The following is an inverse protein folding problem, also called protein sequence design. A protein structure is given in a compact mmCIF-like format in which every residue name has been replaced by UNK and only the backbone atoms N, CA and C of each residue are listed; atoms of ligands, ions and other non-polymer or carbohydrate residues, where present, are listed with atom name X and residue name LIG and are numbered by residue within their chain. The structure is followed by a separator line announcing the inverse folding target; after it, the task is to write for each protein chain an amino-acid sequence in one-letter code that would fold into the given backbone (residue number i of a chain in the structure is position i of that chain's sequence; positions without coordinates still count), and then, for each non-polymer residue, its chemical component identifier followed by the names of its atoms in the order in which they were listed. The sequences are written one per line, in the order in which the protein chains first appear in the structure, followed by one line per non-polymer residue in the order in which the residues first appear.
data_IF_584430983899
#
_entry.id   IF_584430983899
#
_cell.length_a   1.000
_cell.length_b   1.000
_cell.length_c   1.000
_cell.angle_alpha   90.00
_cell.angle_beta   90.00
_cell.angle_gamma   90.00
#
_symmetry.space_group_name_H-M   'P 1'
#
loop_
_entity.id
_entity.type
_entity.pdbx_description
1 polymer ?
#
# COMPACT_ATOMS: atom_id res chain seq x y z
N UNK A 1 10.95 3.55 2.22
CA UNK A 1 10.23 3.01 1.51
C UNK A 1 9.17 2.33 1.12
N UNK A 2 9.02 1.72 2.30
CA UNK A 2 7.60 0.85 2.31
C UNK A 2 6.14 1.82 2.82
N UNK A 3 6.38 3.50 3.00
CA UNK A 3 5.56 4.08 2.73
C UNK A 3 5.13 5.01 1.20
N UNK A 4 5.64 4.98 0.60
CA UNK A 4 5.82 5.23 -1.13
C UNK A 4 4.84 4.70 -1.63
N UNK A 5 5.04 3.19 -1.59
CA UNK A 5 4.49 2.11 -2.36
C UNK A 5 2.34 1.65 -1.81
N UNK A 6 2.21 2.60 -0.60
CA UNK A 6 0.85 2.59 0.13
C UNK A 6 0.16 4.00 -0.67
N UNK A 7 1.05 5.05 -1.14
CA UNK A 7 0.39 6.05 -1.45
C UNK A 7 0.56 6.04 -2.72
N UNK A 8 0.59 5.23 -3.78
CA UNK A 8 0.56 5.15 -4.99
C UNK A 8 -0.69 3.89 -4.83
N UNK A 9 -1.05 3.10 -4.09
CA UNK A 9 -2.26 2.53 -4.22
C UNK A 9 -3.46 3.47 -4.13
N UNK A 10 -3.69 4.67 -3.72
CA UNK A 10 -4.53 5.68 -3.61
C UNK A 10 -4.77 6.18 -4.47
N UNK A 11 -4.14 6.78 -4.97
CA UNK A 11 -4.14 7.19 -6.21
C UNK A 11 -4.70 6.80 -7.64
N UNK A 12 -5.24 5.24 -7.43
CA UNK A 12 -5.53 4.58 -8.71
C UNK A 12 -7.17 4.95 -8.46
N UNK A 13 -7.79 5.38 -7.21
CA UNK A 13 -9.37 4.82 -7.09
C UNK A 13 -10.35 5.69 -7.72
N UNK A 14 -9.96 6.80 -8.53
CA UNK A 14 -10.58 8.03 -9.52
C UNK A 14 -11.24 8.10 -10.30
N UNK A 15 -12.27 6.64 -11.01
CA UNK A 15 -13.11 6.76 -11.86
C UNK A 15 -13.94 5.75 -11.77
N UNK A 16 -14.97 5.79 -10.73
CA UNK A 16 -16.20 5.77 -11.23
C UNK A 16 -17.42 6.37 -10.62
N UNK A 17 -18.36 6.74 -11.91
CA UNK A 17 -18.66 7.97 -11.50
C UNK A 17 -19.64 8.04 -10.89
N UNK A 18 -20.59 8.88 -9.89
CA UNK A 18 -21.65 9.04 -9.40
C UNK A 18 -22.80 9.37 -10.30
N UNK A 19 -24.09 8.77 -10.45
CA UNK A 19 -24.96 9.14 -10.72
C UNK A 19 -25.97 8.87 -9.37
N UNK A 20 -26.51 10.07 -9.00
CA UNK A 20 -27.63 10.71 -7.77
C UNK A 20 -29.06 10.46 -8.50
N UNK A 21 -30.22 9.72 -8.88
CA UNK A 21 -31.38 9.85 -8.95
C UNK A 21 -32.66 10.02 -7.76
N UNK A 22 -32.85 10.70 -7.59
CA UNK A 22 -33.65 11.25 -6.24
C UNK A 22 -35.12 10.22 -6.86
N UNK A 23 -35.45 9.25 -5.71
CA UNK A 23 -36.48 8.66 -5.84
C UNK A 23 -37.79 8.98 -5.00
N UNK A 24 -38.98 8.95 -5.36
CA UNK A 24 -40.17 9.67 -4.80
C UNK A 24 -41.49 8.31 -4.27
N UNK A 25 -41.34 8.33 -3.21
CA UNK A 25 -41.84 7.23 -2.13
C UNK A 25 -43.37 7.09 -2.95
N UNK A 26 -44.24 6.05 -3.51
CA UNK A 26 -45.75 5.73 -3.69
C UNK A 26 -45.92 4.71 -2.97
N UNK A 27 -46.51 4.90 -1.77
CA UNK A 27 -47.09 3.77 -1.40
C UNK A 27 -48.29 2.78 -1.82
N UNK A 28 -47.59 1.46 -2.00
CA UNK A 28 -49.08 0.36 -2.82
C UNK A 28 -49.42 -1.00 -1.79
N UNK A 29 -50.36 -1.34 -1.24
CA UNK A 29 -51.19 -1.76 -0.94
C UNK A 29 -50.63 -3.39 -0.91
N UNK A 30 -50.58 -4.12 -0.53
CA UNK A 30 -49.49 -5.80 -0.59
C UNK A 30 -50.63 -6.42 -2.05
N UNK A 31 -49.64 -6.96 -2.28
CA UNK A 31 -49.95 -8.10 -3.35
C UNK A 31 -50.25 -9.59 -2.41
N UNK A 32 -51.19 -10.45 -3.25
CA UNK A 32 -51.33 -11.68 -2.79
C UNK A 32 -49.69 -12.80 -2.88
N UNK A 33 -49.59 -13.71 -1.66
CA UNK A 33 -48.17 -14.07 -1.37
C UNK A 33 -48.02 -14.88 -2.52
N UNK A 34 -46.97 -14.09 -3.49
CA UNK A 34 -45.72 -14.30 -4.72
C UNK A 34 -45.46 -15.87 -4.20
N UNK A 35 -45.18 -16.98 -5.40
CA UNK A 35 -44.51 -17.85 -5.17
C UNK A 35 -42.88 -17.35 -4.49
N UNK A 36 -42.50 -18.02 -3.82
CA UNK A 36 -41.20 -18.02 -3.23
C UNK A 36 -39.91 -17.88 -4.34
N UNK A 37 -39.52 -16.83 -4.32
CA UNK A 37 -38.26 -16.72 -5.54
C UNK A 37 -37.40 -17.84 -5.69
N UNK A 38 -37.13 -18.50 -6.97
CA UNK A 38 -36.33 -19.49 -6.89
C UNK A 38 -34.81 -18.87 -7.02
N UNK A 39 -33.51 -19.88 -6.45
CA UNK A 39 -32.16 -19.56 -6.36
C UNK A 39 -32.05 -18.64 -7.38
N UNK A 40 -32.08 -19.11 -8.89
CA UNK A 40 -31.88 -18.46 -9.81
C UNK A 40 -32.38 -17.06 -9.97
N UNK A 41 -33.55 -16.91 -9.35
CA UNK A 41 -34.36 -15.09 -9.57
C UNK A 41 -33.74 -14.64 -8.43
N UNK A 42 -33.11 -14.85 -6.84
CA UNK A 42 -33.07 -14.52 -6.14
C UNK A 42 -31.34 -13.60 -6.64
N UNK A 43 -30.63 -14.88 -6.91
CA UNK A 43 -29.13 -14.41 -7.99
C UNK A 43 -29.09 -13.40 -8.73
N UNK A 44 -30.29 -13.45 -9.73
CA UNK A 44 -29.98 -12.38 -10.24
C UNK A 44 -30.81 -11.54 -10.57
N UNK A 45 -31.41 -11.13 -8.78
CA UNK A 45 -32.22 -9.84 -8.46
C UNK A 45 -30.77 -9.22 -7.32
N UNK A 46 -29.97 -10.29 -6.62
CA UNK A 46 -28.75 -10.01 -6.25
C UNK A 46 -27.72 -9.32 -7.07
N UNK A 47 -27.34 -9.89 -7.91
CA UNK A 47 -26.68 -9.28 -9.50
C UNK A 47 -27.01 -7.85 -9.60
N UNK A 48 -28.08 -7.64 -9.96
CA UNK A 48 -29.14 -6.30 -10.16
C UNK A 48 -28.88 -5.17 -9.20
N UNK A 49 -28.86 -5.94 -7.92
CA UNK A 49 -29.13 -4.82 -6.50
C UNK A 49 -27.12 -4.98 -6.52
N UNK A 50 -26.20 -5.44 -6.72
CA UNK A 50 -24.79 -5.58 -6.48
C UNK A 50 -24.47 -4.07 -7.87
N UNK A 51 -25.15 -3.92 -8.96
CA UNK A 51 -24.56 -3.02 -9.94
C UNK A 51 -25.78 -1.91 -9.92
N UNK A 52 -26.63 -1.79 -9.16
CA UNK A 52 -27.29 -0.33 -8.89
C UNK A 52 -26.57 0.19 -7.16
N UNK A 53 -25.34 -1.03 -6.93
CA UNK A 53 -24.82 -0.06 -5.14
C UNK A 53 -26.01 -0.54 -4.29
N UNK A 54 -26.97 -0.77 -4.74
CA UNK A 54 -27.73 -1.86 -3.42
C UNK A 54 -27.27 -2.82 -2.39
N UNK A 55 -26.57 -2.29 -1.52
CA UNK A 55 -25.52 -3.61 -0.56
C UNK A 55 -26.52 -4.06 -0.07
N UNK A 56 -27.84 -3.99 0.30
CA UNK A 56 -28.34 -4.37 1.53
C UNK A 56 -29.40 -5.87 0.87
N UNK A 57 -30.20 -5.41 -0.06
CA UNK A 57 -31.01 -5.68 -1.47
C UNK A 57 -29.92 -6.65 -1.80
N UNK A 58 -29.22 -6.75 -2.44
CA UNK A 58 -28.02 -7.68 -2.71
C UNK A 58 -27.99 -8.76 -1.62
N UNK A 59 -27.66 -8.57 -0.43
CA UNK A 59 -26.74 -9.66 0.38
C UNK A 59 -28.41 -10.43 0.81
N UNK A 60 -29.11 -9.52 1.25
CA UNK A 60 -30.14 -10.48 1.42
C UNK A 60 -30.21 -11.46 0.07
N UNK A 61 -30.44 -10.87 -1.04
CA UNK A 61 -31.02 -11.94 -2.39
C UNK A 61 -30.08 -13.33 -2.16
N UNK A 62 -28.49 -12.85 -2.05
CA UNK A 62 -27.46 -14.10 -1.93
C UNK A 62 -27.47 -14.71 -0.67
N UNK A 63 -27.69 -14.45 0.29
CA UNK A 63 -28.45 -15.29 1.73
C UNK A 63 -29.43 -15.92 1.11
N UNK A 64 -30.42 -15.19 0.89
CA UNK A 64 -31.59 -16.72 0.00
C UNK A 64 -31.41 -17.71 -0.45
N UNK A 65 -30.40 -17.15 -1.67
CA UNK A 65 -29.63 -18.17 -2.92
C UNK A 65 -29.14 -19.28 -1.49
N UNK A 66 -28.52 -18.87 -0.54
CA UNK A 66 -27.82 -19.87 -0.23
C UNK A 66 -28.46 -20.38 1.24
N UNK A 67 -29.67 -20.37 1.33
CA UNK A 67 -30.63 -20.97 2.39
C UNK A 67 -31.49 -21.89 1.51
N UNK A 68 -31.62 -21.51 -0.06
CA UNK A 68 -32.16 -22.59 -0.61
C UNK A 68 -30.80 -23.37 -1.56
N UNK A 69 -29.84 -22.91 -1.57
CA UNK A 69 -28.42 -23.72 -2.20
C UNK A 69 -27.40 -23.67 -1.86
N UNK A 70 -27.12 -24.32 -0.33
CA UNK A 70 -25.51 -23.61 0.63
C UNK A 70 -24.20 -24.50 -0.56
N UNK A 71 -24.48 -24.71 -1.65
CA UNK A 71 -23.36 -25.26 -2.52
C UNK A 71 -22.83 -24.07 -3.69
N UNK A 72 -24.34 -22.74 -3.62
CA UNK A 72 -24.22 -22.11 -4.86
C UNK A 72 -22.48 -21.12 -4.34
N UNK A 73 -21.63 -21.70 -4.87
CA UNK A 73 -20.16 -20.51 -4.47
C UNK A 73 -20.47 -19.06 -5.21
N UNK A 74 -21.04 -19.06 -6.40
CA UNK A 74 -21.38 -17.66 -6.20
C UNK A 74 -21.85 -16.49 -6.03
N UNK A 75 -22.93 -17.15 -5.05
CA UNK A 75 -23.37 -16.75 -3.93
C UNK A 75 -22.50 -15.99 -2.64
N UNK A 76 -21.34 -17.09 -2.69
CA UNK A 76 -20.65 -16.85 -1.30
C UNK A 76 -19.38 -15.84 -2.37
N UNK A 77 -19.01 -15.64 -3.03
CA UNK A 77 -17.96 -14.85 -3.73
C UNK A 77 -18.92 -13.36 -4.14
N UNK A 78 -20.16 -13.22 -4.40
CA UNK A 78 -20.71 -11.75 -4.22
C UNK A 78 -20.81 -11.31 -2.97
N UNK A 79 -21.11 -12.05 -2.18
CA UNK A 79 -21.33 -11.73 -0.45
C UNK A 79 -19.56 -11.47 -0.02
N UNK A 80 -19.18 -11.77 -0.28
CA UNK A 80 -17.47 -11.28 -0.13
C UNK A 80 -17.17 -10.05 -1.31
N UNK A 81 -17.82 -9.85 -1.84
CA UNK A 81 -17.52 -8.68 -2.75
C UNK A 81 -18.28 -7.57 -2.27
N UNK A 82 -19.53 -7.77 -1.63
CA UNK A 82 -20.68 -6.77 -0.76
C UNK A 82 -19.74 -6.36 0.82
N UNK A 83 -19.08 -7.58 1.24
CA UNK A 83 -18.24 -7.28 2.04
C UNK A 83 -16.91 -6.43 2.06
N UNK A 84 -16.05 -6.64 0.68
CA UNK A 84 -15.34 -5.36 0.20
C UNK A 84 -15.77 -4.34 0.20
N UNK A 85 -16.85 -4.09 -0.29
CA UNK A 85 -17.17 -2.81 -0.79
C UNK A 85 -17.73 -1.89 0.70
N UNK A 86 -18.27 -3.18 1.89
CA UNK A 86 -18.59 -2.68 3.18
C UNK A 86 -16.86 -2.63 4.12
N UNK A 87 -15.79 -2.13 3.33
CA UNK A 87 -14.65 -2.20 3.92
C UNK A 87 -14.60 -3.51 5.14
N UNK A 88 -15.28 -4.54 5.23
CA UNK A 88 -15.34 -5.93 6.23
C UNK A 88 -14.15 -6.97 5.71
N UNK A 89 -13.29 -6.34 5.71
CA UNK A 89 -12.12 -7.51 5.18
C UNK A 89 -12.04 -8.93 5.45
N UNK A 90 -12.31 -9.24 6.68
CA UNK A 90 -12.19 -10.69 7.35
C UNK A 90 -13.67 -11.28 7.20
N UNK A 91 -14.47 -10.89 6.98
CA UNK A 91 -15.30 -11.32 6.47
C UNK A 91 -16.02 -11.56 4.59
N UNK A 92 -15.45 -10.71 4.25
CA UNK A 92 -14.86 -10.40 2.87
C UNK A 92 -14.26 -11.95 2.24
N UNK A 93 -12.87 -12.18 2.86
CA UNK A 93 -11.78 -13.29 2.65
C UNK A 93 -12.50 -14.60 3.27
N UNK A 94 -13.49 -14.56 4.58
CA UNK A 94 -13.94 -16.03 5.10
C UNK A 94 -14.94 -16.43 3.83
N UNK A 95 -15.85 -15.59 3.06
CA UNK A 95 -16.52 -15.12 2.34
C UNK A 95 -16.29 -16.37 1.07
N UNK A 96 -14.82 -15.37 0.48
CA UNK A 96 -14.27 -15.71 -0.55
C UNK A 96 -13.58 -16.96 -0.87
N UNK A 97 -12.87 -17.67 0.37
CA UNK A 97 -12.58 -18.96 0.38
C UNK A 97 -13.60 -19.77 0.28
N UNK A 98 -15.10 -19.66 1.07
CA UNK A 98 -16.04 -20.46 0.92
C UNK A 98 -16.35 -20.82 -0.39
N UNK A 99 -15.87 -19.53 -0.92
CA UNK A 99 -16.72 -20.01 -2.78
C UNK A 99 -15.67 -20.37 -3.58
N UNK A 100 -14.08 -20.42 -3.07
CA UNK A 100 -12.99 -20.95 -3.51
C UNK A 100 -12.97 -22.74 -3.48
N UNK A 101 -13.28 -22.99 -1.99
CA UNK A 101 -13.65 -24.22 -1.64
C UNK A 101 -14.50 -24.99 -2.66
N UNK A 102 -15.81 -24.36 -2.67
CA UNK A 102 -17.08 -25.08 -3.65
C UNK A 102 -17.04 -25.30 -5.12
N UNK A 103 -15.71 -24.20 -5.65
CA UNK A 103 -15.89 -23.84 -7.22
C UNK A 103 -14.02 -23.53 -7.09
N UNK A 104 -13.13 -24.17 -7.10
CA UNK A 104 -11.47 -23.63 -7.30
C UNK A 104 -11.59 -23.28 -8.27
N UNK A 105 -12.32 -24.02 -9.89
CA UNK A 105 -12.16 -24.07 -11.05
C UNK A 105 -12.10 -22.31 -11.39
N UNK A 106 -13.24 -21.66 -10.52
CA UNK A 106 -13.70 -20.14 -11.05
C UNK A 106 -12.60 -18.64 -10.57
N UNK A 107 -11.75 -19.03 -11.58
CA UNK A 107 -10.70 -17.85 -11.26
C UNK A 107 -11.22 -16.54 -10.88
N UNK A 108 -12.94 -15.94 -10.76
CA UNK A 108 -12.65 -14.80 -10.34
C UNK A 108 -13.32 -14.74 -9.22
N UNK A 109 -13.12 -16.16 -8.50
CA UNK A 109 -13.19 -15.79 -7.08
C UNK A 109 -12.06 -15.53 -6.94
N UNK A 110 -10.87 -16.36 -6.92
CA UNK A 110 -8.72 -16.38 -6.84
C UNK A 110 -8.80 -14.66 -6.88
N UNK A 111 -9.42 -14.09 -7.93
CA UNK A 111 -8.80 -12.49 -8.46
C UNK A 111 -9.53 -12.00 -7.49
N UNK A 112 -10.88 -12.44 -6.39
CA UNK A 112 -11.71 -11.16 -5.69
C UNK A 112 -10.60 -11.47 -4.23
N UNK A 113 -10.24 -12.41 -3.80
CA UNK A 113 -9.52 -12.92 -2.76
C UNK A 113 -8.21 -11.89 -3.15
N UNK A 114 -7.52 -12.32 -4.19
CA UNK A 114 -6.37 -10.95 -4.84
C UNK A 114 -6.94 -9.66 -4.52
N UNK A 115 -7.79 -8.91 -4.80
CA UNK A 115 -8.43 -7.73 -4.79
C UNK A 115 -8.67 -7.18 -3.00
N UNK A 116 -9.10 -8.50 -2.81
CA UNK A 116 -9.68 -7.92 -1.20
C UNK A 116 -8.06 -7.73 -0.04
N UNK A 117 -6.62 -8.74 -0.94
CA UNK A 117 -5.74 -8.55 0.13
C UNK A 117 -5.16 -6.84 -0.67
N UNK A 118 -5.02 -7.08 -2.14
CA UNK A 118 -4.91 -5.68 -2.73
C UNK A 118 -5.45 -4.09 -1.54
N UNK A 119 -6.64 -4.52 -1.97
CA UNK A 119 -7.22 -3.08 -1.37
C UNK A 119 -6.73 -2.93 0.32
N UNK A 120 -6.04 -3.82 1.33
CA UNK A 120 -5.72 -3.76 2.55
C UNK A 120 -4.49 -3.16 2.59
N UNK A 121 -3.63 -2.87 1.27
CA UNK A 121 -2.31 -2.65 0.90
C UNK A 121 -1.22 -4.25 1.44
N UNK A 122 -2.03 -5.13 1.75
CA UNK A 122 -1.13 -6.15 1.60
C UNK A 122 -0.82 -6.89 0.50
N UNK A 123 -0.06 -6.37 0.09
CA UNK A 123 0.33 -6.64 -2.06
C UNK A 123 0.74 -8.25 -1.72
N UNK A 124 1.92 -8.74 -0.48
CA UNK A 124 2.17 -9.89 -0.43
C UNK A 124 1.71 -11.12 -0.62
N UNK A 125 0.36 -11.09 0.25
CA UNK A 125 -0.92 -11.80 0.40
C UNK A 125 -1.70 -11.93 -1.23
N UNK A 126 -1.39 -10.78 -1.13
CA UNK A 126 -2.21 -10.66 -3.30
C UNK A 126 -1.97 -11.22 -4.57
N UNK A 127 -0.36 -11.25 -4.05
CA UNK A 127 0.11 -12.25 -5.25
C UNK A 127 0.27 -13.82 -5.49
N UNK A 128 -0.06 -14.71 -4.59
CA UNK A 128 -0.49 -15.77 -5.34
C UNK A 128 -2.07 -15.96 -5.63
N UNK A 129 -2.67 -15.45 -5.35
CA UNK A 129 -4.13 -15.65 -5.76
C UNK A 129 -4.04 -14.85 -7.20
N UNK A 130 -3.57 -13.81 -7.87
CA UNK A 130 -3.41 -13.50 -8.71
C UNK A 130 -2.52 -13.96 -9.88
N UNK A 131 -1.37 -14.82 -9.13
CA UNK A 131 -0.59 -15.47 -10.40
C UNK A 131 -1.02 -16.91 -10.47
N UNK A 132 -1.63 -17.59 -9.64
CA UNK A 132 -3.22 -18.27 -9.97
C UNK A 132 -4.16 -17.70 -10.84
N UNK A 133 -4.75 -16.89 -10.94
CA UNK A 133 -5.03 -16.22 -12.11
C UNK A 133 -4.60 -16.40 -13.68
N UNK A 134 -3.68 -15.65 -13.23
CA UNK A 134 -2.56 -15.62 -14.74
C UNK A 134 -2.23 -17.01 -15.50
N UNK A 135 -1.85 -17.82 -14.21
CA UNK A 135 -1.82 -19.34 -14.66
C UNK A 135 -2.96 -20.17 -15.51
N UNK A 136 -4.20 -19.38 -15.03
CA UNK A 136 -5.01 -20.29 -15.71
C UNK A 136 -5.45 -19.38 -16.89
N UNK A 137 -5.40 -17.79 -16.91
CA UNK A 137 -5.72 -17.40 -18.01
C UNK A 137 -4.79 -16.23 -18.05
N UNK A 138 -4.03 -16.32 -18.93
CA UNK A 138 -2.73 -15.64 -19.03
C UNK A 138 -2.79 -14.60 -19.88
N UNK A 139 -3.87 -14.45 -20.93
CA UNK A 139 -4.03 -13.21 -21.27
C UNK A 139 -5.08 -11.92 -20.48
N UNK A 140 -5.44 -12.53 -18.83
CA UNK A 140 -6.56 -11.24 -18.35
C UNK A 140 -5.08 -10.22 -17.92
N UNK A 141 -5.84 -9.20 -18.83
CA UNK A 141 -5.35 -8.06 -18.85
C UNK A 141 -5.34 -7.68 -16.64
N UNK A 142 -6.39 -7.44 -16.54
CA UNK A 142 -6.10 -7.09 -14.73
C UNK A 142 -5.81 -8.09 -14.56
N UNK A 143 -5.97 -9.25 -14.12
CA UNK A 143 -4.44 -9.92 -13.47
C UNK A 143 -3.51 -9.58 -13.73
N UNK A 144 -2.95 -9.58 -14.67
CA UNK A 144 -1.68 -9.91 -15.15
C UNK A 144 -1.37 -7.98 -14.41
N UNK A 145 -1.89 -6.82 -14.57
CA UNK A 145 -1.89 -5.95 -14.19
C UNK A 145 -1.92 -5.59 -12.71
N UNK A 146 -3.00 -6.08 -11.49
CA UNK A 146 -2.86 -5.87 -10.35
C UNK A 146 -1.61 -7.09 -9.75
N UNK A 147 -1.24 -8.08 -10.56
CA UNK A 147 -0.11 -8.82 -10.01
C UNK A 147 1.14 -8.22 -10.45
N UNK A 148 1.69 -7.82 -11.58
CA UNK A 148 2.80 -6.45 -12.01
C UNK A 148 2.72 -5.47 -11.01
N UNK A 149 1.83 -4.99 -10.43
CA UNK A 149 1.70 -3.63 -9.23
C UNK A 149 1.66 -4.38 -8.19
N UNK A 150 2.09 -5.35 -7.51
CA UNK A 150 1.95 -6.23 -6.77
C UNK A 150 3.32 -7.09 -6.35
N UNK A 151 3.91 -7.26 -7.40
CA UNK A 151 5.52 -7.09 -7.47
C UNK A 151 5.94 -5.67 -7.44
N UNK A 152 5.80 -5.02 -7.75
CA UNK A 152 6.27 -3.51 -7.96
C UNK A 152 6.29 -2.85 -6.85
N UNK A 153 5.07 -3.02 -6.08
CA UNK A 153 5.06 -3.02 -4.33
C UNK A 153 5.96 -3.86 -3.08
N UNK A 154 6.09 -4.81 -3.93
CA UNK A 154 6.95 -5.75 -2.78
C UNK A 154 8.20 -5.64 -3.58
N UNK A 155 9.24 -4.39 -4.28
CA UNK A 155 10.09 -4.14 -4.83
C UNK A 155 10.71 -5.64 -5.68
N UNK A 156 9.78 -6.42 -6.26
CA UNK A 156 10.36 -7.16 -7.05
C UNK A 156 9.81 -6.74 -8.43
N UNK A 157 11.27 -5.84 -8.83
CA UNK A 157 11.04 -5.31 -9.91
C UNK A 157 10.87 -5.73 -11.12
N UNK A 158 11.84 -7.20 -11.32
CA UNK A 158 11.84 -7.88 -12.36
C UNK A 158 11.00 -8.55 -12.49
N UNK A 159 10.23 -8.92 -12.05
CA UNK A 159 8.59 -9.88 -12.17
C UNK A 159 7.81 -8.76 -12.17
N UNK A 160 7.70 -7.50 -11.87
CA UNK A 160 6.64 -6.12 -12.17
C UNK A 160 7.08 -5.99 -13.37
N UNK A 161 8.08 -5.73 -13.86
CA UNK A 161 8.34 -5.93 -15.58
C UNK A 161 7.61 -6.61 -16.45
N UNK A 162 8.43 -7.94 -15.81
CA UNK A 162 7.98 -8.90 -16.95
C UNK A 162 6.80 -9.34 -16.81
N UNK A 163 5.38 -9.02 -15.92
CA UNK A 163 4.35 -9.16 -15.81
C UNK A 163 3.50 -7.60 -16.74
N UNK A 164 3.60 -6.11 -16.61
CA UNK A 164 3.46 -5.61 -17.02
C UNK A 164 4.13 -5.20 -18.39
N UNK A 165 5.00 -5.67 -19.05
CA UNK A 165 5.49 -5.27 -20.12
C UNK A 165 4.61 -6.16 -21.28
N UNK A 166 3.95 -7.45 -21.50
CA UNK A 166 2.92 -7.56 -22.33
C UNK A 166 1.87 -6.70 -22.40
N UNK A 167 1.44 -5.88 -21.36
CA UNK A 167 0.26 -5.18 -21.30
C UNK A 167 0.15 -3.85 -22.16
N UNK A 168 1.70 -3.63 -22.85
CA UNK A 168 1.91 -2.38 -23.79
C UNK A 168 1.17 -1.84 -24.85
N UNK A 169 0.24 -2.76 -25.52
CA UNK A 169 -0.70 -2.53 -26.73
C UNK A 169 -2.05 -1.68 -26.06
N UNK A 170 -2.42 -2.20 -24.82
CA UNK A 170 -3.69 -1.83 -24.11
C UNK A 170 -3.40 -0.88 -23.51
N UNK A 171 -2.39 -0.64 -22.88
CA UNK A 171 -1.82 0.25 -21.38
C UNK A 171 -1.09 1.62 -21.87
N UNK A 172 -0.58 1.63 -22.91
CA UNK A 172 0.67 2.84 -23.23
C UNK A 172 0.02 3.48 -23.44
N UNK A 173 -1.36 3.98 -23.57
CA UNK A 173 -1.83 5.43 -22.96
C UNK A 173 -2.43 6.05 -21.67
N UNK A 174 -1.44 5.00 -20.51
CA UNK A 174 -2.12 5.06 -19.23
C UNK A 174 -0.61 5.96 -18.40
N UNK A 175 -0.96 6.80 -18.19
CA UNK A 175 0.37 7.77 -17.32
C UNK A 175 0.74 7.06 -16.05
N UNK A 176 -0.21 6.04 -15.66
CA UNK A 176 0.29 5.19 -14.11
C UNK A 176 0.86 4.10 -14.57
N UNK A 177 0.37 3.40 -15.41
CA UNK A 177 1.38 2.26 -16.14
C UNK A 177 2.66 2.30 -16.55
N UNK A 178 2.94 3.64 -17.73
CA UNK A 178 3.81 3.95 -18.13
C UNK A 178 4.90 4.37 -16.99
N UNK A 179 4.50 5.23 -15.78
CA UNK A 179 5.69 5.26 -14.90
C UNK A 179 5.93 4.39 -13.93
N UNK A 180 4.63 2.87 -13.90
CA UNK A 180 5.29 1.81 -12.97
C UNK A 180 6.53 1.13 -13.66
N UNK A 181 5.92 0.76 -14.66
CA UNK A 181 6.53 -0.18 -16.05
C UNK A 181 8.38 0.77 -16.33
N UNK A 182 8.17 1.74 -16.27
CA UNK A 182 9.36 2.73 -16.13
C UNK A 182 10.34 2.39 -14.92
N UNK A 183 9.51 2.80 -13.94
CA UNK A 183 10.50 2.69 -12.53
C UNK A 183 11.10 0.93 -12.35
N UNK A 184 9.84 0.38 -12.62
CA UNK A 184 10.15 -1.60 -12.31
C UNK A 184 11.61 -1.49 -13.88
N UNK A 185 11.60 -1.10 -14.81
CA UNK A 185 12.57 -1.51 -15.81
C UNK A 185 14.06 -0.61 -15.61
N UNK A 186 13.73 0.43 -14.83
CA UNK A 186 15.37 0.90 -14.15
C UNK A 186 15.53 0.32 -13.36
N UNK A 187 14.69 -0.50 -11.90
CA UNK A 187 15.22 -0.67 -11.17
C UNK A 187 15.83 -2.51 -11.39
N UNK A 188 15.10 -2.82 -12.70
CA UNK A 188 15.89 -4.02 -13.37
C UNK A 188 16.53 -4.18 -14.21
N UNK A 189 17.37 -3.17 -13.94
CA UNK A 189 18.46 -3.01 -14.79
C UNK A 189 17.99 -3.15 -17.15
N UNK A 190 17.04 -2.52 -17.21
CA UNK A 190 16.02 -3.12 -18.65
C UNK A 190 16.25 -1.50 -19.31
N UNK A 191 17.03 -0.32 -19.48
CA UNK A 191 17.45 0.49 -19.80
C UNK A 191 16.33 1.19 -21.01
N UNK A 192 16.59 0.29 -21.98
CA UNK A 192 15.79 0.45 -23.04
C UNK A 192 14.40 0.36 -22.99
N UNK A 193 13.67 0.19 -22.14
CA UNK A 193 12.44 -0.55 -21.74
C UNK A 193 11.96 0.52 -20.70
N UNK A 194 12.88 0.80 -19.93
CA UNK A 194 12.73 2.50 -18.97
C UNK A 194 13.07 3.36 -19.69
N UNK A 195 13.83 3.86 -20.62
CA UNK A 195 13.52 4.85 -21.73
C UNK A 195 11.89 5.08 -22.45
N UNK A 196 12.30 4.11 -23.00
CA UNK A 196 10.54 3.80 -23.92
C UNK A 196 9.80 3.89 -23.00
N UNK A 197 9.28 3.75 -21.94
CA UNK A 197 8.30 3.84 -21.06
C UNK A 197 7.76 5.28 -20.81
N UNK A 198 9.07 6.24 -20.11
CA UNK A 198 9.16 7.26 -19.82
C UNK A 198 9.11 8.45 -20.83
N UNK A 199 9.93 8.14 -22.09
CA UNK A 199 9.17 8.98 -23.53
C UNK A 199 8.12 9.17 -23.76
N UNK A 200 7.43 8.11 -24.20
CA UNK A 200 5.73 7.82 -24.51
C UNK A 200 5.26 8.46 -22.90
N UNK A 201 5.68 8.15 -21.56
CA UNK A 201 5.03 9.18 -20.77
C UNK A 201 4.83 10.47 -20.90
N UNK A 202 5.91 10.99 -21.16
CA UNK A 202 6.04 12.44 -21.51
C UNK A 202 5.14 12.71 -22.81
N UNK A 203 5.41 12.31 -23.54
CA UNK A 203 4.54 12.49 -24.68
C UNK A 203 2.73 12.40 -24.93
N UNK A 204 2.86 11.55 -24.06
CA UNK A 204 0.99 11.04 -23.40
C UNK A 204 0.34 12.33 -22.51
N UNK A 205 1.41 12.48 -21.84
CA UNK A 205 1.31 13.38 -20.61
C UNK A 205 1.06 15.05 -20.76
N UNK A 206 1.46 15.30 -21.99
CA UNK A 206 1.24 16.70 -22.83
C UNK A 206 1.34 18.06 -21.72
N UNK A 207 2.55 17.63 -21.12
CA UNK A 207 2.75 19.06 -19.83
C UNK A 207 1.15 19.00 -18.72
N UNK A 208 0.62 17.60 -18.42
CA UNK A 208 -0.20 18.10 -17.54
C UNK A 208 0.67 17.64 -15.78
N UNK A 209 -0.32 18.48 -14.90
CA UNK A 209 0.03 18.23 -13.99
C UNK A 209 0.44 17.21 -13.12
N UNK A 210 -0.28 15.83 -13.70
CA UNK A 210 -0.07 14.49 -13.76
C UNK A 210 0.90 13.90 -13.91
N UNK A 211 1.26 14.35 -14.95
CA UNK A 211 2.61 13.92 -15.73
C UNK A 211 4.21 14.74 -15.18
N UNK A 212 3.61 15.89 -14.48
CA UNK A 212 4.73 16.71 -13.61
C UNK A 212 4.64 15.89 -12.35
N UNK A 213 3.52 15.03 -11.48
CA UNK A 213 3.76 14.86 -10.59
C UNK A 213 4.55 12.94 -11.03
N UNK A 214 4.28 12.51 -12.04
CA UNK A 214 4.66 11.31 -11.63
C UNK A 214 6.60 11.61 -12.44
N UNK A 215 6.91 12.69 -13.33
CA UNK A 215 8.04 12.57 -12.89
C UNK A 215 8.72 12.72 -11.93
N UNK A 216 8.41 13.63 -10.99
CA UNK A 216 8.84 14.24 -10.06
C UNK A 216 8.94 13.15 -8.77
N UNK A 217 8.09 12.29 -8.76
CA UNK A 217 8.27 10.56 -8.15
C UNK A 217 9.25 10.14 -8.96
N UNK A 218 9.00 9.66 -10.20
CA UNK A 218 10.28 9.20 -10.71
C UNK A 218 11.99 9.88 -10.61
N UNK A 219 12.32 11.19 -10.58
CA UNK A 219 13.20 11.54 -9.89
C UNK A 219 13.83 11.53 -8.62
N UNK A 220 12.65 11.56 -7.50
CA UNK A 220 12.63 11.06 -6.41
C UNK A 220 13.34 9.81 -6.02
N UNK A 221 12.74 8.72 -6.85
CA UNK A 221 13.15 7.10 -7.03
C UNK A 221 14.75 7.38 -7.27
N UNK A 222 15.18 8.11 -8.33
CA UNK A 222 16.71 7.90 -8.66
C UNK A 222 17.35 8.76 -7.82
N UNK A 223 16.82 9.48 -6.88
CA UNK A 223 17.39 10.64 -5.89
C UNK A 223 18.07 12.12 -6.58
N UNK A 224 17.43 12.24 -7.55
CA UNK A 224 17.24 13.65 -8.27
C UNK A 224 16.34 14.48 -7.88
N UNK A 225 16.88 15.12 -6.86
CA UNK A 225 15.78 15.99 -5.97
C UNK A 225 15.83 16.95 -6.43
N UNK A 226 16.49 17.82 -6.58
CA UNK A 226 16.62 19.04 -7.50
C UNK A 226 15.73 18.98 -8.86
N UNK A 227 15.58 17.86 -9.22
CA UNK A 227 14.76 17.86 -10.45
C UNK A 227 13.14 16.99 -9.95
N UNK A 228 13.54 16.61 -9.47
CA UNK A 228 11.93 16.51 -8.38
C UNK A 228 11.39 17.71 -7.70
N UNK A 229 12.42 18.18 -7.32
CA UNK A 229 11.12 19.33 -7.21
C UNK A 229 11.16 20.58 -8.04
N UNK A 230 11.99 20.50 -9.01
CA UNK A 230 11.13 21.51 -10.73
C UNK A 230 9.89 20.82 -11.01
N UNK A 231 9.87 19.75 -11.27
CA UNK A 231 8.79 18.71 -11.23
C UNK A 231 7.79 18.94 -11.04
N UNK A 232 7.89 18.79 -9.18
CA UNK A 232 6.68 18.96 -8.50
C UNK A 232 6.26 20.36 -8.10
N UNK A 233 6.95 21.12 -8.12
CA UNK A 233 6.75 22.92 -8.61
C UNK A 233 5.71 23.00 -9.66
N UNK A 234 6.34 22.72 -11.15
CA UNK A 234 5.43 22.54 -12.23
C UNK A 234 3.79 21.85 -11.89
N UNK A 235 4.24 21.01 -11.48
CA UNK A 235 2.63 20.15 -10.73
C UNK A 235 2.16 20.92 -10.05
N UNK A 236 2.43 21.30 -8.99
CA UNK A 236 1.96 22.27 -8.13
C UNK A 236 1.51 23.59 -8.67
N UNK A 237 2.15 23.98 -9.62
CA UNK A 237 1.36 25.07 -10.60
C UNK A 237 0.28 25.04 -11.12
N UNK A 238 0.36 23.87 -11.80
CA UNK A 238 -0.78 23.61 -12.89
C UNK A 238 -2.34 23.10 -12.24
N UNK A 239 -1.73 22.86 -10.94
CA UNK A 239 -2.90 22.18 -10.12
C UNK A 239 -2.66 22.02 -8.60
N UNK A 240 -2.71 23.14 -8.06
CA UNK A 240 -2.09 23.18 -6.55
C UNK A 240 -3.17 22.24 -5.98
N UNK A 241 -4.06 21.59 -6.26
CA UNK A 241 -5.13 20.80 -5.79
C UNK A 241 -5.22 19.48 -5.98
N UNK A 242 -4.31 18.72 -6.85
CA UNK A 242 -3.49 17.75 -7.53
C UNK A 242 -3.31 16.94 -5.83
N UNK A 243 -3.77 15.64 -5.92
CA UNK A 243 -3.32 15.01 -4.59
C UNK A 243 -2.10 14.60 -4.89
N UNK A 244 -1.50 14.44 -3.42
CA UNK A 244 0.13 14.06 -2.99
C UNK A 244 1.08 14.85 -3.48
N UNK A 245 1.05 15.96 -4.35
CA UNK A 245 1.74 16.75 -5.19
C UNK A 245 2.88 17.50 -4.07
N UNK A 246 2.47 18.10 -2.47
CA UNK A 246 2.49 18.60 -1.92
C UNK A 246 3.24 17.76 -1.10
N UNK A 247 2.31 15.86 -0.52
CA UNK A 247 3.64 15.29 -0.02
C UNK A 247 4.65 15.03 -0.81
N UNK A 248 5.06 14.89 -2.09
CA UNK A 248 6.35 14.53 -2.88
C UNK A 248 7.32 15.50 -2.47
N UNK A 249 6.54 17.14 -2.91
CA UNK A 249 7.70 17.85 -2.64
C UNK A 249 8.36 17.72 -1.39
N UNK A 250 7.38 17.40 -0.37
CA UNK A 250 8.08 17.56 1.17
C UNK A 250 8.90 16.12 1.18
N UNK A 251 8.77 15.50 0.77
CA UNK A 251 9.72 14.52 0.28
C UNK A 251 10.76 14.65 0.05
N UNK A 252 10.96 15.40 -1.07
CA UNK A 252 12.27 15.58 -1.96
C UNK A 252 13.05 17.10 -1.36
N UNK A 253 11.73 17.73 -0.73
CA UNK A 253 12.81 18.61 0.52
C UNK A 253 13.55 18.29 1.76
N UNK A 254 12.97 16.99 2.21
CA UNK A 254 12.77 16.49 3.56
C UNK A 254 14.67 15.25 3.09
N UNK A 255 14.38 14.88 1.92
CA UNK A 255 15.60 14.05 1.47
C UNK A 255 17.12 15.43 1.32
N UNK A 256 16.32 16.71 1.07
CA UNK A 256 17.70 17.79 1.06
C UNK A 256 17.99 17.93 2.24
N UNK A 257 17.16 17.12 3.38
CA UNK A 257 17.81 18.16 4.21
C UNK A 257 16.89 19.57 4.72
N UNK A 258 16.22 20.05 3.88
CA UNK A 258 15.41 21.37 3.72
C UNK A 258 14.31 21.18 4.83
N UNK A 259 14.34 20.61 6.20
CA UNK A 259 13.30 20.41 6.70
C UNK A 259 12.07 21.69 7.12
N UNK A 260 12.41 23.08 6.83
CA UNK A 260 11.68 23.58 6.85
C UNK A 260 10.42 23.81 6.18
N UNK A 261 11.17 23.84 4.33
CA UNK A 261 10.48 23.76 3.23
C UNK A 261 9.38 22.48 3.43
N UNK A 262 10.35 21.24 3.89
CA UNK A 262 9.58 19.99 3.84
C UNK A 262 8.20 19.94 4.84
N UNK A 263 8.26 20.74 5.66
CA UNK A 263 7.03 20.53 7.05
C UNK A 263 6.22 21.31 6.17
N UNK A 264 6.50 23.03 5.20
CA UNK A 264 5.21 23.35 4.94
C UNK A 264 4.81 23.02 4.16
N UNK A 265 5.79 22.20 3.34
CA UNK A 265 4.68 20.98 1.84
C UNK A 265 3.93 20.19 2.79
N UNK A 266 4.44 19.47 3.71
CA UNK A 266 3.43 18.56 4.23
C UNK A 266 2.15 18.78 4.90
N UNK A 267 2.34 20.13 5.49
CA UNK A 267 1.05 20.95 5.90
C UNK A 267 0.15 21.44 4.65
N UNK A 268 0.52 21.48 3.51
CA UNK A 268 -0.14 22.12 2.47
C UNK A 268 -1.00 20.45 2.49
N UNK A 269 -0.45 19.68 2.23
CA UNK A 269 -1.29 18.78 1.62
C UNK A 269 -2.04 17.82 3.06
N UNK A 270 -1.37 17.88 4.19
CA UNK A 270 -2.32 17.61 5.42
C UNK A 270 -4.13 18.59 5.62
N UNK A 271 -3.63 20.11 5.14
CA UNK A 271 -4.79 20.77 4.91
C UNK A 271 -5.73 20.34 3.77
N UNK A 272 -5.08 19.69 2.58
CA UNK A 272 -6.18 19.49 1.35
C UNK A 272 -6.40 17.45 1.86
N UNK A 273 -5.74 16.90 2.20
CA UNK A 273 -6.02 15.62 3.13
C UNK A 273 -5.96 15.65 4.28
N UNK A 274 -7.07 16.32 4.79
CA UNK A 274 -6.80 16.37 6.65
C UNK A 274 -6.69 14.63 7.12
N UNK A 275 -7.23 13.89 6.40
CA UNK A 275 -7.44 12.25 6.89
C UNK A 275 -6.25 11.15 6.42
N UNK A 276 -5.40 11.76 5.81
CA UNK A 276 -4.44 11.09 5.41
C UNK A 276 -3.45 10.75 6.34
N UNK A 277 -2.75 9.85 7.02
CA UNK A 277 -2.13 9.58 8.38
C UNK A 277 -0.35 9.91 7.81
N UNK A 278 0.04 9.68 7.14
CA UNK A 278 1.08 9.96 6.66
C UNK A 278 1.49 11.14 6.61
N UNK A 279 1.07 12.41 6.26
CA UNK A 279 1.15 13.68 6.42
C UNK A 279 1.75 13.81 7.64
N UNK A 280 0.79 13.33 8.91
CA UNK A 280 1.07 13.93 10.26
C UNK A 280 2.34 12.98 11.12
N UNK A 281 2.38 11.88 9.98
CA UNK A 281 3.71 10.99 10.37
C UNK A 281 5.02 11.48 9.97
N UNK A 282 4.87 12.48 8.62
CA UNK A 282 6.01 13.09 8.81
C UNK A 282 6.53 14.57 8.97
N UNK A 283 5.25 15.20 9.26
CA UNK A 283 5.30 16.56 10.04
C UNK A 283 5.34 15.94 11.58
N UNK A 284 5.47 14.87 12.04
CA UNK A 284 5.66 14.48 13.41
C UNK A 284 7.22 14.45 13.11
N UNK A 285 7.64 13.37 11.98
CA UNK A 285 9.21 13.02 12.34
C UNK A 285 10.38 14.49 12.19
N UNK A 286 9.73 15.56 11.26
CA UNK A 286 10.65 16.60 11.35
C UNK A 286 10.24 17.21 12.46
N UNK A 287 9.21 17.34 13.61
CA UNK A 287 9.40 17.66 14.83
C UNK A 287 10.36 17.34 15.57
N UNK A 288 10.03 15.76 15.47
CA UNK A 288 11.11 15.13 16.35
C UNK A 288 12.55 15.36 16.10
N UNK A 289 12.88 15.60 14.49
CA UNK A 289 14.44 15.92 14.07
C UNK A 289 14.96 17.58 14.64
N UNK A 290 13.81 18.56 14.96
CA UNK A 290 13.91 19.92 15.28
C UNK A 290 13.94 19.88 16.42
N UNK A 291 13.70 19.29 17.45
CA UNK A 291 13.45 18.92 18.71
C UNK A 291 12.32 19.50 19.46
N UNK A 292 11.51 19.28 18.66
CA UNK A 292 9.65 20.08 18.94
C UNK A 292 8.74 19.24 19.41
N UNK A 293 9.57 18.40 20.98
CA UNK A 293 9.00 17.08 21.25
C UNK A 293 7.29 17.39 21.80
N UNK A 294 6.91 18.57 22.10
CA UNK A 294 5.13 18.62 21.80
C UNK A 294 4.15 18.77 20.80
N UNK A 295 5.05 19.53 19.64
CA UNK A 295 4.20 19.35 18.02
C UNK A 295 4.50 17.63 17.50
N UNK A 296 5.45 17.42 18.28
CA UNK A 296 6.36 15.57 17.54
C UNK A 296 4.69 15.03 18.27
N UNK A 297 4.49 14.99 19.31
CA UNK A 297 3.75 14.19 20.00
C UNK A 297 2.04 14.44 19.42
N UNK A 298 1.72 15.61 19.31
CA UNK A 298 0.53 15.71 18.94
C UNK A 298 0.19 15.15 17.23
N UNK A 299 1.15 15.80 16.46
CA UNK A 299 1.33 14.69 14.74
C UNK A 299 0.69 13.64 14.79
N UNK A 300 2.05 13.14 15.68
CA UNK A 300 2.36 11.59 15.74
C UNK A 300 1.24 10.69 16.61
N UNK A 301 0.28 11.20 17.41
CA UNK A 301 -0.83 10.81 17.78
C UNK A 301 -1.63 10.76 16.88
N UNK A 302 -2.22 12.36 16.07
CA UNK A 302 -2.82 12.25 15.08
C UNK A 302 -2.86 11.07 13.94
N UNK A 303 -1.86 11.11 13.74
CA UNK A 303 -1.17 10.30 12.48
C UNK A 303 -1.66 8.76 13.07
N UNK A 304 -1.16 8.06 14.12
CA UNK A 304 -1.46 6.74 14.78
C UNK A 304 -3.50 6.92 14.68
N UNK A 305 -4.24 7.47 15.31
CA UNK A 305 -5.21 8.00 15.32
C UNK A 305 -6.30 7.23 13.90
N UNK A 306 -5.50 7.94 12.83
CA UNK A 306 -5.88 8.02 11.30
C UNK A 306 -5.36 6.61 10.88
N UNK A 307 -4.50 5.94 11.70
CA UNK A 307 -4.00 4.49 11.05
C UNK A 307 -2.94 3.75 11.99
N UNK A 308 -3.64 3.32 13.12
CA UNK A 308 -3.01 2.72 14.01
C UNK A 308 -1.99 1.78 13.67
N UNK A 309 -1.54 1.17 12.26
CA UNK A 309 -0.84 0.22 12.02
C UNK A 309 0.72 1.13 11.61
N UNK A 310 0.64 2.29 11.32
CA UNK A 310 2.24 2.97 11.14
C UNK A 310 3.52 2.76 12.28
N UNK A 311 3.81 1.67 12.01
CA UNK A 311 4.95 1.52 13.15
C UNK A 311 5.75 2.76 13.12
N UNK A 312 6.32 3.16 12.15
CA UNK A 312 6.95 4.44 12.43
C UNK A 312 6.50 5.38 13.06
N UNK A 313 5.52 5.55 12.97
CA UNK A 313 4.70 6.91 14.23
C UNK A 313 4.94 6.57 15.45
N UNK A 314 4.76 5.00 15.91
CA UNK A 314 5.26 4.52 16.95
C UNK A 314 6.71 4.38 17.82
N UNK A 315 7.21 4.71 16.56
CA UNK A 315 8.84 4.59 16.68
C UNK A 315 9.16 6.07 17.12
N UNK A 316 8.67 6.61 16.30
CA UNK A 316 8.86 8.15 16.67
C UNK A 316 8.49 8.76 17.73
N UNK A 317 7.49 8.41 18.35
CA UNK A 317 6.91 8.47 19.50
C UNK A 317 7.56 8.13 20.98
N UNK A 318 7.92 7.03 20.54
CA UNK A 318 8.77 6.28 21.77
C UNK A 318 10.18 6.76 21.56
N UNK A 319 11.01 7.33 21.05
CA UNK A 319 12.10 8.38 20.70
C UNK A 319 11.38 9.87 21.28
N UNK A 320 10.35 10.38 21.10
CA UNK A 320 10.01 11.79 22.01
C UNK A 320 9.81 10.94 23.69
N UNK A 321 8.79 10.19 23.70
CA UNK A 321 8.70 9.50 25.42
C UNK A 321 10.48 9.38 25.81
N UNK A 322 10.92 8.93 25.78
CA UNK A 322 12.34 8.85 25.63
C UNK A 322 13.40 9.81 26.24
N UNK A 323 13.41 11.00 24.51
CA UNK A 323 14.04 12.39 25.28
C UNK A 323 13.44 13.36 26.32
N UNK A 324 11.92 12.96 27.15
CA UNK A 324 10.78 13.19 28.05
C UNK A 324 11.35 12.42 29.36
N UNK A 325 12.00 11.05 29.18
CA UNK A 325 12.38 10.50 30.77
C UNK A 325 11.25 9.70 30.86
N UNK A 326 10.35 9.99 30.06
CA UNK A 326 9.14 9.00 30.23
C UNK A 326 9.10 7.37 29.61
N UNK A 327 10.03 6.83 29.79
CA UNK A 327 10.90 5.50 29.79
C UNK A 327 9.28 4.07 29.43
N UNK A 328 8.03 4.67 30.38
CA UNK A 328 7.62 3.38 30.73
C UNK A 328 6.58 3.29 29.34
N UNK A 329 6.28 4.82 28.95
CA UNK A 329 5.06 5.35 27.92
C UNK A 329 6.18 4.71 26.53
N UNK A 330 7.63 4.91 26.71
CA UNK A 330 8.47 5.20 25.28
C UNK A 330 8.22 3.41 25.38
N UNK A 331 8.44 2.36 26.25
CA UNK A 331 8.29 1.03 26.10
C UNK A 331 7.14 0.51 25.69
N UNK A 332 5.90 0.85 26.22
CA UNK A 332 4.28 0.83 25.02
C UNK A 332 4.54 0.73 23.70
N UNK A 333 4.67 2.23 23.01
CA UNK A 333 5.12 2.95 22.19
C UNK A 333 5.79 1.43 21.12
N UNK A 334 7.42 1.21 21.61
CA UNK A 334 7.98 0.25 21.07
C UNK A 334 7.52 -0.88 21.52
N UNK A 335 7.07 -1.37 22.06
CA UNK A 335 6.44 -2.68 22.07
C UNK A 335 5.82 -2.48 20.79
N UNK A 336 4.68 -1.95 20.70
CA UNK A 336 3.57 -2.17 19.51
C UNK A 336 4.08 -2.02 17.65
N UNK A 337 5.20 -0.78 18.20
CA UNK A 337 6.57 -0.69 16.70
C UNK A 337 6.82 -1.95 16.46
N UNK A 338 7.72 -2.67 17.06
CA UNK A 338 7.89 -4.09 16.78
C UNK A 338 7.00 -5.15 16.58
N UNK A 339 6.03 -5.02 17.37
CA UNK A 339 4.63 -6.33 16.83
C UNK A 339 4.33 -6.24 14.82
N UNK A 340 4.40 -4.42 14.49
CA UNK A 340 4.10 -4.06 13.40
C UNK A 340 4.96 -4.27 12.42
N UNK A 341 6.31 -3.89 12.63
CA UNK A 341 7.72 -4.23 11.85
C UNK A 341 8.62 -5.18 12.84
N UNK A 342 8.44 -6.07 12.80
CA UNK A 342 9.49 -7.23 13.40
C UNK A 342 10.98 -7.53 13.37
N UNK A 343 10.97 -7.08 11.87
CA UNK A 343 12.74 -6.82 11.37
C UNK A 343 13.39 -5.40 11.14
N UNK A 344 12.75 -4.59 12.25
CA UNK A 344 13.63 -3.44 12.14
C UNK A 344 14.11 -3.62 13.52
N UNK A 345 15.62 -3.30 13.06
CA UNK A 345 16.51 -3.09 13.93
C UNK A 345 16.80 -1.94 14.63
N UNK A 346 16.34 -1.04 14.13
CA UNK A 346 16.41 0.54 15.22
C UNK A 346 15.06 0.52 15.69
N UNK A 347 14.28 -0.44 15.81
CA UNK A 347 13.17 -0.58 16.95
C UNK A 347 13.57 -1.99 17.85
N UNK A 348 14.12 -3.18 17.82
CA UNK A 348 14.98 -3.53 18.50
C UNK A 348 15.62 -3.00 19.80
N UNK A 349 16.68 -1.79 18.91
CA UNK A 349 17.92 -1.22 19.45
C UNK A 349 17.28 -0.24 20.72
N UNK A 350 16.04 0.51 20.18
CA UNK A 350 15.83 1.48 21.04
C UNK A 350 14.97 0.50 22.40
N UNK A 351 13.81 -0.26 21.87
CA UNK A 351 13.41 -1.19 22.98
C UNK A 351 14.80 -2.08 23.55
N UNK A 352 15.61 -1.93 23.37
CA UNK A 352 16.83 -2.54 24.59
C UNK A 352 17.33 -1.63 25.41
N UNK A 353 17.33 -0.27 24.76
CA UNK A 353 17.78 0.90 25.35
C UNK A 353 16.46 1.10 26.42
N UNK A 354 15.60 1.65 26.54
CA UNK A 354 14.54 1.42 27.30
C UNK A 354 14.49 0.13 28.37
N UNK A 355 14.79 -0.63 27.91
CA UNK A 355 14.32 -1.85 28.76
C UNK A 355 15.74 -1.89 29.40
N UNK A 356 17.04 -1.16 29.24
CA UNK A 356 17.85 -0.71 30.28
C UNK A 356 17.85 0.57 31.37
N UNK A 357 16.74 1.19 30.84
CA UNK A 357 16.69 2.49 31.87
C UNK A 357 15.54 2.20 32.84
N UNK A 358 14.86 0.74 32.45
CA UNK A 358 13.97 0.67 33.67
C UNK A 358 14.55 -0.31 34.21
N UNK A 359 15.63 -1.08 33.98
CA UNK A 359 16.27 -1.78 35.02
C UNK A 359 16.24 -3.35 34.44
N UNK A 360 15.16 -3.50 33.34
CA UNK A 360 15.33 -4.60 32.81
C UNK A 360 16.36 -5.25 32.06
N UNK A 361 17.08 -5.75 32.89
CA UNK A 361 18.63 -5.91 32.26
C UNK A 361 18.77 -7.36 31.57
N UNK A 362 18.24 -8.16 32.40
CA UNK A 362 17.87 -9.77 31.36
C UNK A 362 17.62 -9.26 29.84
N UNK A 363 16.50 -8.74 29.72
CA UNK A 363 15.50 -8.38 28.24
C UNK A 363 16.18 -7.48 27.66
N UNK A 364 16.95 -6.31 27.98
CA UNK A 364 18.00 -5.21 27.29
C UNK A 364 18.77 -6.05 26.45
N UNK A 365 19.26 -7.21 27.39
CA UNK A 365 20.51 -8.16 26.58
C UNK A 365 20.19 -8.26 25.48
N UNK A 366 18.67 -9.45 25.74
CA UNK A 366 18.31 -10.29 24.64
C UNK A 366 17.83 -9.52 23.37
N UNK A 367 17.61 -8.12 23.57
CA UNK A 367 17.10 -7.42 22.66
C UNK A 367 18.15 -6.58 21.59
N UNK A 368 19.27 -6.05 22.52
CA UNK A 368 21.05 -5.98 22.04
C UNK A 368 21.14 -7.26 21.24
N UNK A 369 21.22 -8.53 21.37
CA UNK A 369 21.35 -10.05 21.01
C UNK A 369 21.08 -9.93 19.81
N UNK A 370 19.79 -9.31 19.65
CA UNK A 370 18.92 -9.78 18.76
C UNK A 370 19.03 -8.76 17.71
N UNK A 371 19.13 -7.52 17.90
CA UNK A 371 19.84 -6.16 17.05
C UNK A 371 21.06 -6.71 16.53
N UNK A 372 21.98 -7.39 16.97
CA UNK A 372 23.14 -8.01 16.58
C UNK A 372 23.33 -8.93 15.26
N UNK A 373 22.50 -10.06 15.88
CA UNK A 373 22.27 -10.64 14.85
C UNK A 373 21.79 -10.52 13.47
N UNK A 374 20.30 -9.41 13.71
CA UNK A 374 19.43 -8.67 12.22
C UNK A 374 20.44 -8.18 11.92
N UNK A 375 21.39 -7.00 12.65
CA UNK A 375 22.16 -6.78 11.05
C UNK A 375 23.24 -7.80 10.81
N UNK A 376 23.63 -8.11 11.48
CA UNK A 376 25.11 -9.42 10.65
C UNK A 376 23.81 -9.98 9.68
N UNK A 377 22.79 -10.59 9.80
CA UNK A 377 22.02 -10.86 8.73
C UNK A 377 22.21 -10.05 7.65
N UNK A 378 21.60 -9.02 7.59
CA UNK A 378 21.43 -8.06 6.62
C UNK A 378 22.69 -7.75 6.00
N UNK A 379 24.19 -7.56 6.78
CA UNK A 379 25.23 -7.56 5.71
C UNK A 379 25.33 -8.66 5.16
N UNK A 380 25.45 -9.79 5.57
CA UNK A 380 25.58 -11.14 4.92
C UNK A 380 24.69 -11.19 3.63
N UNK A 381 23.42 -10.92 3.99
CA UNK A 381 22.53 -10.72 2.38
C UNK A 381 23.22 -9.37 1.42
N UNK A 382 23.26 -8.22 1.94
CA UNK A 382 24.00 -6.99 0.77
C UNK A 382 25.12 -7.75 0.34
N UNK A 383 26.11 -8.44 1.19
CA UNK A 383 27.19 -8.97 0.49
C UNK A 383 26.93 -10.06 -0.07
N UNK A 384 26.07 -10.85 -0.04
CA UNK A 384 25.49 -11.86 -0.93
C UNK A 384 25.06 -11.46 -2.57
N UNK A 385 24.05 -10.43 -2.84
CA UNK A 385 23.70 -9.56 -3.33
C UNK A 385 25.16 -8.75 -4.08
N UNK A 386 25.25 -8.40 -3.34
CA UNK A 386 27.20 -7.06 -4.32
C UNK A 386 27.90 -8.58 -4.70
N UNK A 387 27.97 -9.11 -3.96
CA UNK A 387 29.30 -9.95 -4.60
C UNK A 387 29.21 -11.64 -4.80
N UNK A 388 27.72 -12.08 -4.89
CA UNK A 388 27.63 -13.35 -5.54
C UNK A 388 28.46 -14.89 -4.65
N UNK A 389 28.67 -14.24 -3.28
CA UNK A 389 29.06 -15.32 -2.61
C UNK A 389 29.19 -14.85 -1.42
N UNK A 390 29.94 -15.52 -0.22
CA UNK A 390 30.76 -15.13 1.10
C UNK A 390 31.80 -13.84 0.99
N UNK A 391 32.45 -13.23 1.26
CA UNK A 391 32.86 -12.28 1.48
C UNK A 391 34.54 -12.72 1.31
N UNK A 392 35.63 -12.88 1.11
CA UNK A 392 36.61 -13.69 0.80
C UNK A 392 37.29 -13.14 2.31
N UNK A 393 38.16 -14.35 2.96
CA UNK A 393 38.00 -14.30 4.39
C UNK A 393 39.69 -13.43 4.53
N UNK A 394 39.11 -12.15 5.08
CA UNK A 394 40.41 -11.50 4.98
C UNK A 394 41.68 -11.64 5.72
N UNK A 395 42.12 -12.85 6.77
CA UNK A 395 43.20 -13.82 6.76
C UNK A 395 43.78 -14.36 6.07
N UNK A 396 42.89 -14.60 4.48
CA UNK A 396 43.30 -15.01 3.31
C UNK A 396 44.14 -14.26 2.54
N UNK A 397 44.41 -13.06 2.77
CA UNK A 397 44.97 -12.13 2.02
C UNK A 397 46.44 -11.29 2.67
N UNK A 398 46.57 -12.25 3.05
CA UNK A 398 48.23 -12.16 3.62
C UNK A 398 49.07 -12.61 2.20
N UNK A 399 49.56 -12.00 1.97
CA UNK A 399 50.66 -12.22 0.85
C UNK A 399 52.20 -12.64 2.13
N UNK A 400 52.71 -13.83 1.23
CA UNK A 400 54.08 -14.21 2.07
C UNK A 400 55.04 -13.13 2.11
N UNK A 401 55.75 -12.91 2.85
CA UNK A 401 56.99 -11.71 2.61
C UNK A 401 58.43 -12.62 2.27
#
# INVERSE_FOLDING_TARGET
MKSLSRLLALGLFGLFALCAFDSIAKTQTAPPPTPAATPQQLFQQGETALKNNNLDLAERSFRGVLAQDPQAAGAYANLGVIAMRRKQWPQALEMLHKGEHLAPQLAGIRLNIGLAYYRQNNFRAAIAPFESVVRDAPNSYQARYLLGLCYFFTERYSDAASMLEPLWPQASNQLNYLYVLGIAAGKSSRPDLEQRAFSVLAETGQNSAELHLLMGKAHINRQEYDDAIKELGLAAKANPKLPFVHFNLGIAYYKKQELVRAKEEFLKDAALEPDVAYNYDQIGLIDVLQGNNAEAERNLRKALRLDPSLASSRYQLAQVYQRQGKYAQALIEIDAAAKLDPGNTSVHYLRGQLLQHLGRTQEARAEMDATTRMMNEQRDKRQKELYGGPAPNPELTQEPQ
#
